data_IF_970256015412
#
_entry.id   IF_970256015412
#
_cell.length_a   1.000
_cell.length_b   1.000
_cell.length_c   1.000
_cell.angle_alpha   90.00
_cell.angle_beta   90.00
_cell.angle_gamma   90.00
#
_symmetry.space_group_name_H-M   'P 1'
#
loop_
_entity.id
_entity.type
_entity.pdbx_description
1 polymer ?
#
# COMPACT_ATOMS: atom_id res chain seq x y z
N UNK A 1 14.21 -15.02 42.25
CA UNK A 1 14.45 -13.94 43.88
C UNK A 1 13.96 -12.37 43.59
N UNK A 2 14.34 -11.56 42.35
CA UNK A 2 13.56 -10.54 42.49
C UNK A 2 12.28 -10.47 41.68
N UNK A 3 11.60 -11.13 40.34
CA UNK A 3 10.44 -11.21 40.51
C UNK A 3 9.59 -12.07 41.41
N UNK A 4 10.03 -12.57 42.42
CA UNK A 4 9.27 -13.11 43.40
C UNK A 4 8.95 -12.13 44.46
N UNK A 5 9.59 -11.27 44.71
CA UNK A 5 9.47 -10.08 45.26
C UNK A 5 8.26 -8.80 44.69
N UNK A 6 8.29 -9.03 43.45
CA UNK A 6 7.58 -7.92 42.59
C UNK A 6 8.45 -7.15 42.67
N UNK A 7 9.88 -7.04 42.04
CA UNK A 7 11.10 -5.98 41.70
C UNK A 7 11.03 -6.39 40.19
N UNK A 8 11.30 -4.93 39.42
CA UNK A 8 11.72 -4.89 38.38
C UNK A 8 12.69 -5.85 38.03
N UNK A 9 13.06 -7.25 36.78
CA UNK A 9 13.99 -7.91 37.04
C UNK A 9 15.01 -6.76 35.98
N UNK A 10 16.28 -7.02 36.92
CA UNK A 10 17.37 -6.34 36.28
C UNK A 10 18.29 -6.83 36.86
N UNK A 11 20.04 -6.97 36.08
CA UNK A 11 20.88 -7.38 36.42
C UNK A 11 21.56 -6.83 37.75
N UNK A 12 21.88 -7.70 38.55
CA UNK A 12 22.22 -7.17 40.11
C UNK A 12 23.88 -6.10 40.15
N UNK A 13 24.25 -5.83 39.63
CA UNK A 13 25.39 -5.30 39.01
C UNK A 13 26.51 -6.39 39.92
N UNK A 14 26.27 -7.52 40.26
CA UNK A 14 27.38 -8.16 40.91
C UNK A 14 29.05 -8.12 40.78
N UNK A 15 28.75 -8.56 39.03
CA UNK A 15 30.02 -8.72 38.01
C UNK A 15 31.07 -7.26 38.28
N UNK A 16 29.76 -5.74 38.61
CA UNK A 16 30.00 -4.43 38.17
C UNK A 16 31.42 -4.29 38.94
N UNK A 17 32.75 -3.62 38.63
CA UNK A 17 33.86 -3.14 39.19
C UNK A 17 32.99 -1.78 40.18
N UNK A 18 33.45 -1.70 41.26
CA UNK A 18 33.65 -0.62 41.80
C UNK A 18 34.67 -0.28 43.09
N UNK A 19 35.17 0.75 43.28
CA UNK A 19 35.53 0.85 44.26
C UNK A 19 35.69 0.46 45.27
N UNK A 20 36.75 -0.43 46.00
CA UNK A 20 36.26 -0.83 47.42
C UNK A 20 35.82 -2.54 47.04
N UNK A 21 35.19 -2.35 46.03
CA UNK A 21 34.61 -3.90 45.86
C UNK A 21 35.28 -5.06 45.12
N UNK A 22 35.60 -5.80 45.84
CA UNK A 22 36.06 -7.37 45.77
C UNK A 22 34.74 -7.69 44.93
N UNK A 23 35.60 -8.65 43.58
CA UNK A 23 34.47 -9.30 42.66
C UNK A 23 34.47 -10.62 43.15
N UNK A 24 33.69 -11.30 42.94
CA UNK A 24 33.57 -13.00 42.79
C UNK A 24 34.57 -13.70 42.05
N UNK A 25 34.68 -15.06 42.41
CA UNK A 25 35.57 -15.98 41.41
C UNK A 25 34.63 -16.25 40.06
N UNK A 26 35.00 -15.76 38.54
CA UNK A 26 33.53 -16.52 37.70
C UNK A 26 33.60 -17.66 37.90
N UNK A 27 32.69 -18.63 37.96
CA UNK A 27 32.18 -20.05 37.22
C UNK A 27 33.34 -20.80 36.72
N UNK A 28 33.48 -21.72 37.19
CA UNK A 28 34.70 -22.60 36.06
C UNK A 28 33.50 -23.03 34.93
N UNK A 29 34.09 -22.94 33.70
CA UNK A 29 33.64 -23.46 32.46
C UNK A 29 32.70 -22.16 32.04
N UNK A 30 32.55 -21.52 32.40
CA UNK A 30 31.20 -19.79 32.02
C UNK A 30 32.22 -18.90 31.24
N UNK A 31 31.82 -18.51 29.93
CA UNK A 31 32.46 -17.88 29.29
C UNK A 31 31.41 -16.55 29.61
N UNK A 32 32.35 -15.35 29.90
CA UNK A 32 31.84 -13.92 30.38
C UNK A 32 31.05 -13.17 29.38
N UNK A 33 30.30 -13.01 29.19
CA UNK A 33 29.39 -11.42 28.10
C UNK A 33 30.27 -10.27 28.78
N UNK A 34 30.40 -9.22 27.67
CA UNK A 34 30.41 -8.54 28.13
C UNK A 34 30.07 -7.08 28.30
N UNK A 35 29.45 -6.56 29.31
CA UNK A 35 28.21 -4.85 29.89
C UNK A 35 28.69 -4.09 30.01
N UNK A 36 28.07 -3.23 29.03
CA UNK A 36 27.89 -1.64 29.09
C UNK A 36 28.11 -0.70 30.73
N UNK A 37 28.90 -0.76 31.59
CA UNK A 37 28.87 -0.53 32.60
C UNK A 37 28.04 1.19 33.05
N UNK A 38 27.01 1.29 32.94
CA UNK A 38 25.87 2.47 32.81
C UNK A 38 26.09 3.33 34.23
N UNK A 39 26.15 4.73 34.03
CA UNK A 39 25.85 5.62 34.76
C UNK A 39 24.46 4.53 36.26
N UNK A 40 25.06 5.17 37.33
CA UNK A 40 23.85 4.55 38.63
C UNK A 40 22.78 5.66 38.57
N UNK A 41 23.41 7.33 38.58
CA UNK A 41 23.26 8.17 39.03
C UNK A 41 22.63 9.52 37.74
N UNK A 42 21.83 10.34 38.27
CA UNK A 42 22.02 11.26 37.13
C UNK A 42 20.56 11.00 35.96
N UNK A 43 20.50 11.53 35.00
CA UNK A 43 19.44 11.08 34.11
C UNK A 43 20.00 11.17 32.31
N UNK A 44 19.26 10.52 31.72
CA UNK A 44 19.70 10.78 30.30
C UNK A 44 18.59 11.32 30.08
N UNK A 45 18.59 12.61 29.33
CA UNK A 45 17.56 13.53 28.83
C UNK A 45 17.89 14.34 26.88
N UNK A 46 16.42 13.61 26.52
CA UNK A 46 17.12 14.58 25.12
C UNK A 46 15.50 15.41 24.80
N UNK A 47 15.80 16.52 23.40
CA UNK A 47 14.60 16.57 22.97
C UNK A 47 14.56 16.20 21.50
N UNK A 48 13.45 15.27 21.82
CA UNK A 48 12.77 14.47 20.53
C UNK A 48 12.07 15.38 19.56
N UNK A 49 12.47 15.74 17.95
CA UNK A 49 11.67 16.21 17.23
C UNK A 49 10.65 15.93 17.27
N UNK A 50 9.68 14.50 17.80
CA UNK A 50 8.41 14.45 17.36
C UNK A 50 7.50 14.39 18.64
N UNK A 51 8.27 13.71 19.94
CA UNK A 51 7.85 13.67 21.15
C UNK A 51 8.29 14.47 22.10
N UNK A 52 9.23 15.63 21.95
CA UNK A 52 9.85 16.53 22.79
C UNK A 52 10.66 16.10 23.86
N UNK A 53 10.30 16.36 24.87
CA UNK A 53 11.38 16.35 25.85
C UNK A 53 11.03 14.67 26.52
N UNK A 54 11.90 14.56 26.63
CA UNK A 54 12.03 12.66 27.01
C UNK A 54 13.08 12.46 28.61
N UNK A 55 13.48 12.25 29.65
CA UNK A 55 13.65 12.17 30.19
C UNK A 55 13.91 10.59 31.06
N UNK A 56 14.87 9.91 31.57
CA UNK A 56 14.96 8.61 31.81
C UNK A 56 16.09 8.52 33.60
N UNK A 57 15.57 8.69 33.99
CA UNK A 57 16.51 8.04 35.25
C UNK A 57 17.29 7.18 35.30
N UNK A 58 18.88 7.22 35.74
CA UNK A 58 20.35 6.33 35.21
C UNK A 58 19.69 4.63 36.31
N UNK A 59 19.11 4.97 37.45
CA UNK A 59 18.77 3.92 37.91
C UNK A 59 17.55 3.44 37.58
N UNK A 60 17.13 3.63 36.57
CA UNK A 60 16.25 2.44 35.61
C UNK A 60 16.68 1.88 34.49
N UNK A 61 18.41 2.10 33.90
CA UNK A 61 18.51 1.60 33.36
C UNK A 61 19.53 0.94 33.98
N UNK A 62 19.70 -0.44 33.22
CA UNK A 62 20.40 -1.50 33.82
C UNK A 62 21.93 -1.50 32.58
N UNK A 63 22.65 -2.07 33.44
CA UNK A 63 24.36 -2.44 32.72
C UNK A 63 23.96 -3.60 31.65
N UNK A 64 23.29 -3.46 30.52
CA UNK A 64 23.38 -4.14 29.10
C UNK A 64 24.19 -4.59 28.40
N UNK A 65 24.12 -6.18 28.27
CA UNK A 65 25.20 -6.90 27.61
C UNK A 65 25.42 -6.23 26.16
N UNK A 66 26.29 -5.75 25.64
CA UNK A 66 26.99 -5.27 24.40
C UNK A 66 28.34 -6.33 23.99
N UNK A 67 28.54 -7.10 24.18
CA UNK A 67 29.07 -8.30 23.47
C UNK A 67 28.63 -9.31 24.04
N UNK A 68 28.28 -10.69 23.45
CA UNK A 68 28.20 -12.03 23.81
C UNK A 68 29.41 -13.39 24.12
N UNK A 69 29.13 -14.08 24.77
CA UNK A 69 29.89 -14.80 25.15
C UNK A 69 30.97 -15.19 24.00
N UNK A 70 31.06 -15.26 23.07
CA UNK A 70 31.61 -15.33 21.68
C UNK A 70 32.41 -14.45 20.83
N UNK A 71 32.10 -13.14 22.02
CA UNK A 71 32.40 -11.81 21.06
C UNK A 71 31.60 -10.82 20.16
N UNK A 72 30.33 -11.77 19.84
CA UNK A 72 29.24 -10.71 18.83
C UNK A 72 28.74 -10.17 19.39
N UNK A 73 28.97 -8.68 18.96
CA UNK A 73 28.83 -7.57 19.54
C UNK A 73 26.78 -7.47 19.64
N UNK A 74 26.14 -6.56 19.93
CA UNK A 74 24.80 -6.69 20.15
C UNK A 74 23.80 -5.05 19.92
N UNK A 75 22.66 -5.89 19.59
CA UNK A 75 22.58 -4.17 18.52
C UNK A 75 22.62 -3.00 19.07
N UNK A 76 22.12 -2.73 20.48
CA UNK A 76 22.76 -1.22 20.94
C UNK A 76 24.29 -0.92 20.60
N UNK A 77 25.04 -1.45 20.92
CA UNK A 77 26.53 -1.63 20.59
C UNK A 77 26.50 -0.84 19.05
N UNK A 78 26.34 -1.99 18.61
CA UNK A 78 26.45 -2.09 16.81
C UNK A 78 26.13 -0.78 16.46
N UNK A 79 24.71 -0.04 16.60
CA UNK A 79 24.05 0.57 16.08
C UNK A 79 24.71 1.99 16.60
N UNK A 80 25.22 2.13 17.56
CA UNK A 80 26.07 3.37 18.46
C UNK A 80 26.98 3.26 17.26
N UNK A 81 28.37 2.37 17.32
CA UNK A 81 29.16 2.18 16.33
C UNK A 81 29.09 2.68 15.40
N UNK A 82 28.14 2.29 14.18
CA UNK A 82 27.49 2.77 13.24
C UNK A 82 27.43 3.60 12.98
N UNK A 83 26.26 4.63 13.50
CA UNK A 83 25.77 6.08 13.74
C UNK A 83 26.89 6.88 14.16
N UNK A 84 27.86 6.43 14.82
CA UNK A 84 28.96 7.26 15.19
C UNK A 84 29.71 7.74 13.76
N UNK A 85 30.68 6.07 13.30
CA UNK A 85 31.52 5.98 11.95
C UNK A 85 30.72 6.48 10.98
N UNK A 86 29.26 6.46 10.45
CA UNK A 86 28.59 7.02 9.51
C UNK A 86 28.08 8.71 9.73
N UNK A 87 28.99 8.97 10.87
CA UNK A 87 28.36 10.54 11.03
C UNK A 87 26.81 10.93 10.90
N UNK A 88 26.03 9.86 11.44
CA UNK A 88 24.32 10.32 11.68
C UNK A 88 24.41 11.46 12.05
N UNK A 89 23.48 12.40 11.69
CA UNK A 89 23.18 13.87 12.49
C UNK A 89 21.80 13.59 13.05
N UNK A 90 20.82 12.77 12.48
CA UNK A 90 19.36 12.49 12.97
C UNK A 90 19.11 10.93 12.65
N UNK A 91 18.61 10.59 13.81
CA UNK A 91 18.02 8.89 14.01
C UNK A 91 16.52 9.04 13.76
N UNK A 92 15.98 9.07 12.75
CA UNK A 92 14.00 8.78 12.55
C UNK A 92 13.95 7.40 12.61
N UNK A 93 13.34 6.91 13.74
CA UNK A 93 12.62 5.48 13.85
C UNK A 93 11.42 5.18 14.42
N UNK A 94 10.75 4.01 14.84
CA UNK A 94 9.62 3.42 15.15
C UNK A 94 10.07 4.22 16.92
N UNK A 95 8.54 4.45 17.21
CA UNK A 95 8.62 5.18 18.88
C UNK A 95 8.79 3.37 19.41
N UNK A 96 8.41 2.61 18.95
CA UNK A 96 9.10 0.95 19.87
C UNK A 96 10.34 0.95 19.77
N UNK A 97 11.21 1.66 19.49
CA UNK A 97 12.55 1.55 19.97
C UNK A 97 13.03 2.93 20.91
N UNK A 98 11.97 3.57 21.17
CA UNK A 98 12.23 4.73 22.27
C UNK A 98 13.07 4.59 23.40
N UNK A 99 12.44 3.47 24.02
CA UNK A 99 13.44 3.05 25.41
C UNK A 99 14.99 2.06 25.30
N UNK A 100 15.47 2.21 23.90
CA UNK A 100 17.12 2.20 23.40
C UNK A 100 17.43 3.36 23.26
N UNK A 101 16.88 4.63 22.92
CA UNK A 101 17.71 5.44 23.01
C UNK A 101 18.30 6.22 24.52
N UNK A 102 18.01 6.02 25.78
CA UNK A 102 18.83 6.14 26.78
C UNK A 102 20.24 5.34 26.95
N UNK A 103 20.23 4.00 26.63
CA UNK A 103 20.90 3.32 26.28
C UNK A 103 22.36 3.88 25.29
N UNK A 104 21.78 3.93 24.12
CA UNK A 104 22.89 4.19 23.15
C UNK A 104 23.37 5.99 23.04
N UNK A 105 22.34 6.83 23.92
CA UNK A 105 23.19 8.13 24.46
C UNK A 105 23.91 7.73 25.19
N UNK A 106 23.90 7.31 26.29
CA UNK A 106 25.01 6.58 27.59
C UNK A 106 26.48 5.97 26.59
N UNK A 107 26.14 5.01 25.73
CA UNK A 107 27.40 4.75 25.41
C UNK A 107 27.85 5.66 24.36
N UNK A 108 26.75 6.64 23.40
CA UNK A 108 27.89 7.27 22.60
C UNK A 108 28.83 8.44 23.63
N UNK A 109 28.24 8.88 24.37
CA UNK A 109 28.77 9.88 25.65
C UNK A 109 30.29 8.78 26.42
N UNK A 110 30.36 7.77 26.75
CA UNK A 110 31.65 7.22 26.78
C UNK A 110 32.22 6.99 26.02
N UNK A 111 32.02 6.99 24.74
CA UNK A 111 32.85 6.93 23.77
C UNK A 111 33.19 8.48 23.50
N UNK A 112 32.47 9.67 23.93
CA UNK A 112 33.23 11.41 23.69
C UNK A 112 32.52 11.58 21.94
N UNK A 113 31.66 10.74 21.78
CA UNK A 113 31.12 10.81 20.45
C UNK A 113 30.04 12.08 20.74
N UNK A 114 29.60 12.57 19.48
CA UNK A 114 28.42 13.53 19.75
C UNK A 114 26.91 12.84 19.53
N UNK A 115 26.31 13.00 19.81
CA UNK A 115 24.81 12.61 20.14
C UNK A 115 23.95 13.30 19.00
N UNK A 116 23.46 12.49 18.28
CA UNK A 116 22.43 12.62 16.55
C UNK A 116 20.96 13.17 17.96
N UNK A 117 20.73 13.97 16.76
CA UNK A 117 18.80 14.41 17.33
C UNK A 117 18.09 12.76 17.21
N UNK A 118 17.17 12.93 17.62
CA UNK A 118 16.51 11.69 17.55
C UNK A 118 15.12 12.45 17.48
N UNK A 119 13.78 11.62 16.51
CA UNK A 119 12.33 11.76 15.92
C UNK A 119 12.27 9.97 15.89
N UNK A 120 11.32 10.33 17.13
CA UNK A 120 10.28 8.86 16.77
C UNK A 120 8.84 9.14 16.39
N UNK A 121 9.16 8.24 15.26
CA UNK A 121 7.78 7.73 14.43
C UNK A 121 6.87 7.33 15.51
N UNK A 122 5.20 7.30 15.13
CA UNK A 122 4.35 6.77 16.06
C UNK A 122 4.04 5.41 15.18
N UNK A 123 4.11 4.51 15.93
CA UNK A 123 3.32 3.07 15.29
C UNK A 123 2.08 3.26 14.17
N UNK A 124 2.36 2.62 13.05
CA UNK A 124 0.71 2.84 12.40
C UNK A 124 -0.14 1.64 12.59
N UNK A 125 -1.26 1.91 12.91
CA UNK A 125 -2.25 0.63 13.80
C UNK A 125 -3.34 0.17 11.90
N UNK A 126 -3.62 -0.91 12.21
CA UNK A 126 -4.18 -1.58 10.75
C UNK A 126 -6.00 -0.72 10.72
N UNK A 127 -6.90 -1.27 9.77
CA UNK A 127 -7.69 -1.07 9.82
C UNK A 127 -8.55 -1.31 11.44
N UNK A 128 -8.33 -2.58 11.84
CA UNK A 128 -8.34 -2.89 12.84
C UNK A 128 -8.53 -1.95 14.43
N UNK A 129 -7.41 -1.22 14.29
CA UNK A 129 -7.05 -0.06 15.54
C UNK A 129 -5.79 -1.34 16.42
N UNK A 130 -5.23 -2.11 15.79
CA UNK A 130 -4.19 -3.13 16.55
C UNK A 130 -2.96 -2.63 15.48
N UNK A 131 -1.65 -2.90 16.52
CA UNK A 131 -0.54 -3.10 15.47
C UNK A 131 -0.54 -3.36 14.15
N UNK A 132 0.18 -2.76 13.43
CA UNK A 132 -0.10 -3.25 11.45
C UNK A 132 0.77 -4.23 12.05
N UNK A 133 0.85 -5.90 11.83
CA UNK A 133 1.65 -6.31 11.73
C UNK A 133 1.45 -7.58 10.59
N UNK A 134 2.90 -8.38 9.89
CA UNK A 134 2.58 -9.24 8.86
C UNK A 134 1.60 -10.12 9.14
N UNK A 135 0.51 -9.95 10.59
CA UNK A 135 -0.50 -11.45 10.35
C UNK A 135 -1.71 -10.91 10.43
N UNK A 136 -1.78 -9.43 10.35
CA UNK A 136 -3.18 -8.70 10.04
C UNK A 136 -3.48 -8.06 8.85
N UNK A 137 -2.14 -8.48 7.75
CA UNK A 137 -2.78 -7.31 6.27
C UNK A 137 -1.35 -7.46 5.49
N UNK A 138 -1.48 -7.12 4.20
CA UNK A 138 0.05 -6.73 3.62
C UNK A 138 0.92 -6.16 4.02
N UNK A 139 2.40 -6.40 4.43
CA UNK A 139 3.11 -5.50 5.03
C UNK A 139 5.01 -6.03 4.21
N UNK A 140 4.10 -6.38 2.88
CA UNK A 140 5.62 -6.26 1.77
C UNK A 140 4.79 -4.82 0.88
N UNK A 141 5.94 -4.21 0.97
CA UNK A 141 5.78 -3.39 -0.23
C UNK A 141 5.39 -3.85 -1.63
N UNK A 142 5.75 -5.14 -2.06
CA UNK A 142 5.41 -5.70 -3.34
C UNK A 142 4.37 -6.62 -3.32
N UNK A 143 3.60 -6.78 -2.24
CA UNK A 143 2.45 -7.03 -2.11
C UNK A 143 1.12 -5.81 -2.42
N UNK A 144 2.16 -4.55 -2.61
CA UNK A 144 1.17 -3.56 -2.96
C UNK A 144 0.90 -3.47 -4.21
N UNK A 145 2.19 -3.51 -5.12
CA UNK A 145 2.47 -3.67 -6.59
C UNK A 145 1.29 -4.89 -6.66
N UNK A 146 1.31 -6.06 -6.52
CA UNK A 146 0.80 -7.03 -6.92
C UNK A 146 -0.41 -7.12 -7.05
N UNK A 147 -1.02 -6.30 -5.71
CA UNK A 147 -2.90 -5.82 -5.94
C UNK A 147 -2.93 -4.59 -6.68
N UNK A 148 -2.14 -4.09 -7.39
CA UNK A 148 -2.14 -3.18 -8.57
C UNK A 148 -2.37 -1.77 -7.88
N UNK A 149 -1.66 -1.75 -6.88
CA UNK A 149 -1.27 0.16 -6.21
C UNK A 149 -0.05 0.74 -7.20
N UNK A 150 -0.17 2.17 -7.51
CA UNK A 150 0.76 2.48 -8.35
C UNK A 150 1.44 2.74 -7.09
N UNK A 151 3.31 3.10 -7.57
CA UNK A 151 4.31 3.27 -6.18
C UNK A 151 3.98 5.06 -6.01
N UNK A 152 3.61 6.16 -6.92
CA UNK A 152 3.14 7.25 -6.60
C UNK A 152 2.26 7.56 -5.38
N UNK A 153 0.92 6.23 -5.59
CA UNK A 153 0.03 6.43 -4.15
C UNK A 153 0.32 5.76 -3.37
N UNK A 154 0.75 4.77 -3.10
CA UNK A 154 1.48 4.00 -1.73
C UNK A 154 2.57 5.54 -0.89
N UNK A 155 3.61 6.11 -1.97
CA UNK A 155 4.18 6.98 -1.18
C UNK A 155 3.52 8.07 -0.83
N UNK A 156 2.46 8.61 -1.30
CA UNK A 156 1.63 9.65 -1.04
C UNK A 156 0.93 9.23 -0.27
N UNK A 157 0.58 8.15 0.46
CA UNK A 157 -0.18 7.09 0.80
C UNK A 157 0.36 7.20 2.51
N UNK A 158 1.54 6.89 2.14
CA UNK A 158 2.65 6.09 3.19
C UNK A 158 2.65 7.89 4.03
N UNK A 159 2.99 8.98 3.13
CA UNK A 159 3.41 9.97 3.85
C UNK A 159 3.05 10.98 4.27
N UNK A 160 1.48 10.65 3.86
CA UNK A 160 0.27 11.40 5.23
C UNK A 160 -0.04 10.52 6.35
N UNK A 161 0.76 8.78 6.64
CA UNK A 161 0.61 8.43 7.75
C UNK A 161 1.44 9.30 9.13
N UNK A 162 1.18 10.34 9.69
CA UNK A 162 1.13 10.73 10.46
C UNK A 162 2.07 12.20 10.14
N UNK A 163 2.16 12.52 8.71
CA UNK A 163 2.96 13.87 8.27
C UNK A 163 1.34 14.56 7.51
N UNK A 164 1.58 15.46 7.73
CA UNK A 164 0.48 16.77 6.81
C UNK A 164 1.33 17.47 6.22
N UNK A 165 0.64 19.08 5.18
CA UNK A 165 1.22 19.78 4.48
C UNK A 165 -0.12 20.65 4.77
N UNK A 166 -0.46 21.17 5.47
CA UNK A 166 -2.26 21.43 5.33
C UNK A 166 -3.07 20.87 5.20
N UNK A 167 -3.67 21.16 3.82
CA UNK A 167 -4.94 20.25 3.58
C UNK A 167 -4.63 19.22 2.37
N UNK A 168 -3.32 19.36 1.91
CA UNK A 168 -2.72 18.85 0.57
C UNK A 168 -2.72 17.36 0.93
N UNK A 169 -3.85 16.83 0.75
CA UNK A 169 -4.03 15.21 0.42
C UNK A 169 -3.10 14.30 -0.95
N UNK A 170 -2.97 15.44 -2.08
CA UNK A 170 -2.73 14.42 -3.40
C UNK A 170 -1.29 15.20 -3.71
N UNK A 171 -0.23 14.79 -3.71
CA UNK A 171 1.01 15.58 -4.26
C UNK A 171 2.09 14.66 -4.72
N UNK A 172 3.09 15.31 -5.87
CA UNK A 172 4.12 14.42 -6.77
C UNK A 172 5.02 14.18 -5.79
N UNK A 173 6.10 12.94 -6.06
CA UNK A 173 7.14 12.68 -5.33
C UNK A 173 7.99 13.94 -4.61
N UNK A 174 8.47 14.64 -5.77
CA UNK A 174 9.49 15.75 -5.54
C UNK A 174 9.00 16.75 -4.68
N UNK A 175 7.75 17.19 -5.00
CA UNK A 175 6.72 18.27 -4.53
C UNK A 175 7.05 18.07 -3.07
N UNK A 176 6.64 16.28 -2.14
CA UNK A 176 6.51 15.72 -1.22
C UNK A 176 8.31 15.86 -0.18
N UNK A 177 9.10 15.74 -1.27
CA UNK A 177 10.15 15.94 -0.92
C UNK A 177 10.85 17.26 -0.50
N UNK A 178 10.53 18.68 -0.88
CA UNK A 178 10.30 19.98 -0.74
C UNK A 178 9.43 20.19 0.39
N UNK A 179 8.91 19.66 0.45
CA UNK A 179 8.00 20.04 1.48
C UNK A 179 8.61 19.58 3.14
N UNK A 180 9.13 18.42 2.99
CA UNK A 180 9.52 17.56 4.15
C UNK A 180 9.81 18.06 5.37
N UNK A 181 9.39 18.30 6.51
CA UNK A 181 10.09 18.18 7.67
C UNK A 181 9.74 17.85 8.96
N UNK A 182 9.86 17.48 9.82
CA UNK A 182 10.15 17.05 11.34
C UNK A 182 8.77 17.62 11.60
N UNK A 183 8.67 19.18 11.83
CA UNK A 183 7.75 19.89 12.83
C UNK A 183 6.40 19.83 12.43
N UNK A 184 6.12 18.91 11.20
CA UNK A 184 4.93 18.77 10.67
C UNK A 184 4.19 17.17 11.11
N UNK A 185 4.98 16.17 11.85
CA UNK A 185 4.84 14.96 11.91
C UNK A 185 4.05 14.99 14.10
N UNK A 186 2.74 13.97 13.50
CA UNK A 186 2.29 13.89 14.47
C UNK A 186 2.87 12.80 15.61
N UNK A 187 2.83 12.90 16.70
CA UNK A 187 3.13 11.93 18.05
C UNK A 187 1.96 10.79 17.55
N UNK A 188 0.67 11.18 17.23
CA UNK A 188 -0.03 9.76 17.57
C UNK A 188 0.06 9.13 16.37
N UNK A 189 -0.35 7.75 16.88
CA UNK A 189 -0.77 6.81 15.75
C UNK A 189 -1.37 7.17 14.44
N UNK A 190 -1.26 6.78 13.25
CA UNK A 190 -2.31 6.67 12.13
C UNK A 190 -2.60 5.36 12.18
N UNK A 191 -3.95 5.49 11.84
CA UNK A 191 -4.69 4.46 11.46
C UNK A 191 -4.54 4.40 9.85
N UNK A 192 -4.55 3.17 9.45
CA UNK A 192 -4.21 2.51 8.10
C UNK A 192 -5.87 2.79 7.68
N UNK A 193 -6.26 3.25 6.56
CA UNK A 193 -7.33 2.93 5.74
C UNK A 193 -7.37 2.81 4.39
N UNK A 194 -7.79 1.08 4.10
CA UNK A 194 -7.55 1.09 2.58
C UNK A 194 -8.79 1.59 1.92
N UNK A 195 -9.66 2.20 2.14
CA UNK A 195 -10.78 3.13 1.01
C UNK A 195 -9.95 3.87 0.90
N UNK A 196 -9.51 4.65 1.61
CA UNK A 196 -8.12 6.31 1.58
C UNK A 196 -7.46 5.96 0.81
N UNK A 197 -6.78 4.68 0.76
CA UNK A 197 -5.58 4.35 -0.20
C UNK A 197 -5.97 3.95 -1.86
N UNK A 198 -6.99 3.24 -1.64
CA UNK A 198 -8.32 3.25 -3.10
C UNK A 198 -8.53 4.76 -3.77
N UNK A 199 -8.73 5.42 -3.02
CA UNK A 199 -9.18 6.55 -3.99
C UNK A 199 -7.68 7.65 -4.02
N UNK A 200 -6.72 7.43 -3.33
CA UNK A 200 -5.89 8.42 -4.09
C UNK A 200 -5.13 7.25 -5.11
N UNK A 201 -5.35 6.21 -5.57
CA UNK A 201 -4.59 5.37 -6.30
C UNK A 201 -5.62 5.53 -7.31
N UNK A 202 -6.81 5.47 -7.35
CA UNK A 202 -7.47 6.13 -8.25
C UNK A 202 -7.62 7.23 -8.92
N UNK A 203 -6.83 8.01 -8.28
CA UNK A 203 -6.67 9.56 -8.73
C UNK A 203 -5.35 9.46 -9.59
N UNK A 204 -4.29 8.36 -9.04
CA UNK A 204 -2.92 8.19 -9.88
C UNK A 204 -3.23 7.63 -11.03
N UNK A 205 -4.11 6.73 -11.14
CA UNK A 205 -4.33 5.79 -12.14
C UNK A 205 -5.12 6.98 -13.14
N UNK A 206 -6.23 7.70 -12.72
CA UNK A 206 -6.72 9.03 -13.66
C UNK A 206 -5.65 9.34 -14.52
N UNK A 207 -4.63 10.14 -13.47
CA UNK A 207 -3.69 11.30 -13.92
C UNK A 207 -2.32 10.39 -14.95
N UNK A 208 -2.33 9.03 -14.74
CA UNK A 208 -0.76 8.37 -15.61
C UNK A 208 -1.68 8.35 -16.80
N UNK A 209 -0.87 8.14 -18.18
CA UNK A 209 -0.80 7.94 -19.62
C UNK A 209 -0.97 6.90 -19.93
N UNK A 210 -1.91 6.83 -20.41
CA UNK A 210 -2.45 5.90 -21.01
C UNK A 210 -1.42 4.54 -22.02
N UNK A 211 -0.35 5.25 -22.47
CA UNK A 211 0.73 4.37 -22.68
C UNK A 211 1.51 3.56 -21.50
N UNK A 212 1.51 4.34 -20.68
CA UNK A 212 2.45 3.45 -18.81
C UNK A 212 1.06 2.45 -18.55
N UNK A 213 -0.39 2.86 -18.18
CA UNK A 213 -1.19 1.85 -17.68
C UNK A 213 -1.31 0.76 -18.77
N UNK A 214 -0.51 0.87 -20.14
CA UNK A 214 -1.20 -0.40 -21.41
C UNK A 214 -0.03 -1.03 -21.20
N UNK A 215 1.43 -0.84 -20.49
CA UNK A 215 2.32 -1.38 -20.85
C UNK A 215 2.32 -2.84 -19.17
N UNK A 216 1.82 -1.93 -18.51
CA UNK A 216 1.63 -2.66 -16.76
C UNK A 216 0.34 -3.66 -17.00
N UNK A 217 -0.88 -3.07 -17.81
CA UNK A 217 -2.16 -3.94 -17.92
C UNK A 217 -1.30 -4.99 -18.53
N UNK A 218 -1.04 -4.82 -20.30
CA UNK A 218 -0.48 -5.97 -21.30
C UNK A 218 0.32 -7.19 -19.89
N UNK A 219 1.15 -6.64 -19.23
CA UNK A 219 1.85 -7.78 -18.29
C UNK A 219 0.59 -8.35 -17.31
N UNK A 220 -0.39 -7.98 -16.88
CA UNK A 220 -1.06 -8.38 -15.79
C UNK A 220 -2.08 -9.28 -16.64
N UNK A 221 -2.45 -9.02 -17.86
CA UNK A 221 -3.17 -10.20 -18.92
C UNK A 221 -2.41 -10.72 -19.03
N UNK A 222 -1.05 -11.10 -19.41
CA UNK A 222 -0.26 -12.50 -20.24
C UNK A 222 0.05 -12.98 -19.12
N UNK A 223 -0.17 -12.47 -17.51
CA UNK A 223 0.40 -13.40 -16.32
C UNK A 223 -1.05 -14.05 -16.13
N UNK A 224 -1.95 -13.94 -16.77
CA UNK A 224 -3.52 -14.59 -16.78
C UNK A 224 -3.92 -15.82 -17.70
N UNK A 225 -2.70 -15.99 -19.14
CA UNK A 225 -3.01 -16.54 -20.22
C UNK A 225 -3.51 -15.45 -21.00
N UNK A 226 -3.68 -14.20 -20.87
CA UNK A 226 -4.73 -13.99 -21.89
C UNK A 226 -3.59 -12.93 -22.73
N UNK A 227 -3.50 -12.86 -24.19
CA UNK A 227 -3.01 -12.44 -25.46
C UNK A 227 -3.21 -11.00 -25.04
N UNK A 228 -2.47 -9.82 -25.07
CA UNK A 228 -2.98 -8.39 -25.12
C UNK A 228 -2.95 -8.26 -26.06
N UNK A 229 -2.53 -8.41 -27.67
CA UNK A 229 -2.48 -9.02 -29.12
C UNK A 229 -3.32 -9.12 -29.31
N UNK A 230 -4.47 -9.95 -29.16
CA UNK A 230 -5.37 -10.25 -29.47
C UNK A 230 -6.82 -9.93 -29.84
N UNK A 231 -6.83 -8.46 -29.38
CA UNK A 231 -7.64 -7.94 -29.33
C UNK A 231 -7.60 -6.15 -29.45
N UNK A 232 -8.17 -5.44 -29.12
CA UNK A 232 -8.07 -3.68 -29.62
C UNK A 232 -7.07 -3.25 -28.66
N UNK A 233 -6.70 -2.03 -29.37
CA UNK A 233 -5.15 -1.18 -28.74
C UNK A 233 -5.15 -0.95 -27.30
N UNK A 234 -4.34 -1.69 -26.59
CA UNK A 234 -4.75 -1.50 -25.02
C UNK A 234 -5.16 -0.01 -24.48
N UNK A 235 -4.17 1.01 -24.99
CA UNK A 235 -4.03 2.56 -25.20
C UNK A 235 -5.58 2.96 -24.90
N UNK A 236 -5.95 2.48 -26.18
CA UNK A 236 -7.41 2.96 -25.96
C UNK A 236 -8.61 2.54 -24.79
N UNK A 237 -8.30 1.61 -24.72
CA UNK A 237 -9.28 1.07 -23.21
C UNK A 237 -8.60 1.22 -22.36
N UNK A 238 -7.09 2.04 -22.47
CA UNK A 238 -7.10 2.63 -20.85
C UNK A 238 -7.91 3.82 -20.78
N UNK A 239 -7.64 5.04 -22.04
CA UNK A 239 -8.53 6.00 -21.90
C UNK A 239 -10.28 6.15 -21.48
N UNK A 240 -10.68 4.51 -21.90
CA UNK A 240 -12.16 4.02 -22.14
C UNK A 240 -12.31 3.90 -19.97
N UNK A 241 -11.43 2.90 -19.89
CA UNK A 241 -11.86 2.63 -18.44
C UNK A 241 -10.94 3.32 -17.29
N UNK A 242 -10.15 4.19 -17.20
CA UNK A 242 -9.20 4.21 -16.45
C UNK A 242 -9.38 5.08 -15.09
N UNK A 243 -10.85 5.93 -15.37
CA UNK A 243 -11.87 6.79 -14.63
C UNK A 243 -12.61 6.46 -13.79
N UNK A 244 -12.84 4.78 -13.92
CA UNK A 244 -13.98 3.97 -12.79
C UNK A 244 -13.53 2.75 -12.39
N UNK A 245 -11.70 2.27 -11.74
CA UNK A 245 -10.96 1.62 -11.79
C UNK A 245 -10.58 2.52 -10.17
N UNK A 246 -10.38 1.50 -8.90
CA UNK A 246 -9.04 1.74 -8.23
C UNK A 246 -8.07 1.32 -7.86
N UNK A 247 -7.70 0.18 -9.10
CA UNK A 247 -6.23 -0.43 -8.96
C UNK A 247 -5.75 -0.86 -10.66
N UNK A 248 -5.21 -1.66 -10.86
CA UNK A 248 -4.60 -2.03 -11.73
C UNK A 248 -5.16 -3.10 -11.76
N UNK A 249 -5.58 -3.89 -11.02
CA UNK A 249 -6.23 -5.21 -11.08
C UNK A 249 -7.51 -5.11 -11.72
N UNK A 250 -8.04 -4.12 -11.07
CA UNK A 250 -9.76 -4.09 -11.57
C UNK A 250 -9.35 -3.20 -13.04
N UNK A 251 -8.41 -2.31 -13.41
CA UNK A 251 -8.09 -1.77 -14.89
C UNK A 251 -8.25 -3.51 -15.43
N UNK A 252 -7.13 -4.27 -15.50
CA UNK A 252 -7.21 -5.58 -16.02
C UNK A 252 -8.51 -6.32 -16.42
N UNK A 253 -9.28 -6.11 -15.27
CA UNK A 253 -10.53 -7.02 -15.14
C UNK A 253 -11.37 -6.35 -16.04
N UNK A 254 -11.45 -5.25 -16.15
CA UNK A 254 -12.54 -4.30 -16.65
C UNK A 254 -11.99 -4.75 -18.16
N UNK A 255 -11.22 -4.71 -18.63
CA UNK A 255 -10.63 -4.84 -20.02
C UNK A 255 -10.25 -6.20 -20.59
N UNK A 256 -10.38 -7.48 -19.55
CA UNK A 256 -9.99 -9.14 -20.30
C UNK A 256 -11.09 -9.13 -21.13
N UNK A 257 -12.14 -8.77 -21.15
CA UNK A 257 -13.27 -9.03 -21.66
C UNK A 257 -13.06 -8.66 -23.25
N UNK A 258 -12.32 -7.85 -23.62
CA UNK A 258 -12.24 -7.70 -24.93
C UNK A 258 -11.15 -8.46 -25.50
N UNK A 259 -10.71 -9.38 -24.83
CA UNK A 259 -9.37 -10.23 -25.13
C UNK A 259 -10.21 -11.62 -25.49
N UNK A 260 -10.93 -12.34 -24.79
CA UNK A 260 -11.11 -13.50 -23.95
C UNK A 260 -12.64 -13.88 -24.73
N UNK A 261 -12.50 -14.85 -24.62
CA UNK A 261 -14.41 -15.15 -25.47
C UNK A 261 -15.39 -15.46 -24.40
N UNK A 262 -16.10 -14.20 -24.12
CA UNK A 262 -16.94 -14.32 -22.86
C UNK A 262 -18.32 -15.06 -22.36
N UNK A 263 -18.51 -15.60 -21.93
CA UNK A 263 -19.85 -16.79 -21.55
C UNK A 263 -20.29 -15.86 -20.27
N UNK A 264 -21.72 -15.28 -20.63
CA UNK A 264 -22.26 -14.45 -19.22
C UNK A 264 -22.81 -15.80 -18.93
N UNK A 265 -23.33 -15.67 -17.02
CA UNK A 265 -23.63 -16.74 -16.61
C UNK A 265 -25.13 -16.55 -16.61
N UNK A 266 -25.95 -18.04 -16.97
CA UNK A 266 -26.89 -18.25 -17.24
C UNK A 266 -28.02 -17.14 -16.09
N UNK A 267 -27.98 -16.91 -15.21
CA UNK A 267 -28.32 -15.73 -13.78
C UNK A 267 -28.72 -14.56 -14.51
N UNK A 268 -27.03 -14.49 -15.24
CA UNK A 268 -26.91 -12.60 -16.08
C UNK A 268 -27.80 -12.52 -17.22
N UNK A 269 -28.00 -13.79 -18.12
CA UNK A 269 -28.96 -14.12 -19.25
C UNK A 269 -30.60 -13.52 -18.94
N UNK A 270 -30.82 -14.77 -17.86
CA UNK A 270 -32.40 -14.45 -17.57
C UNK A 270 -32.66 -13.48 -17.00
N UNK A 271 -31.65 -12.85 -16.01
CA UNK A 271 -32.43 -11.83 -15.36
C UNK A 271 -31.82 -10.48 -16.38
N UNK A 272 -31.39 -10.53 -17.11
CA UNK A 272 -31.44 -9.03 -18.50
C UNK A 272 -31.60 -9.34 -19.72
N UNK A 273 -31.80 -10.44 -20.21
CA UNK A 273 -32.29 -10.57 -21.86
C UNK A 273 -33.98 -11.55 -21.80
N UNK A 274 -34.90 -10.41 -21.28
CA UNK A 274 -36.30 -10.57 -21.53
C UNK A 274 -36.50 -10.66 -22.87
N UNK A 275 -37.72 -10.78 -23.15
CA UNK A 275 -37.98 -11.20 -24.49
C UNK A 275 -38.34 -10.02 -25.34
N UNK A 276 -38.66 -8.70 -24.93
CA UNK A 276 -38.59 -7.72 -25.40
C UNK A 276 -37.39 -6.83 -25.47
N UNK A 277 -36.38 -7.26 -24.83
CA UNK A 277 -34.75 -6.91 -24.86
C UNK A 277 -34.28 -7.90 -26.19
N UNK A 278 -34.34 -9.27 -26.52
CA UNK A 278 -33.88 -10.54 -27.43
C UNK A 278 -34.78 -10.18 -28.68
N UNK A 279 -35.84 -9.13 -28.98
CA UNK A 279 -36.75 -8.91 -30.04
C UNK A 279 -36.00 -7.35 -30.67
N UNK A 280 -35.51 -6.35 -29.55
CA UNK A 280 -34.65 -5.24 -30.10
C UNK A 280 -33.38 -5.46 -30.12
N UNK A 281 -32.74 -6.19 -29.64
CA UNK A 281 -31.14 -6.88 -29.80
C UNK A 281 -30.89 -7.43 -31.01
N UNK A 282 -32.44 -8.88 -31.41
CA UNK A 282 -32.48 -8.79 -32.85
C UNK A 282 -31.86 -8.05 -34.25
N UNK A 283 -33.33 -6.66 -34.43
CA UNK A 283 -33.04 -5.84 -35.35
C UNK A 283 -31.70 -4.83 -34.95
N UNK A 284 -31.04 -4.84 -33.45
CA UNK A 284 -29.85 -4.29 -33.59
C UNK A 284 -29.02 -5.07 -34.09
N UNK A 285 -28.84 -6.23 -33.95
CA UNK A 285 -27.97 -7.15 -34.68
C UNK A 285 -28.32 -7.29 -36.00
N UNK A 286 -29.25 -6.68 -36.79
CA UNK A 286 -29.15 -6.85 -38.33
C UNK A 286 -29.19 -5.36 -38.69
N UNK A 287 -29.10 -4.46 -37.84
CA UNK A 287 -28.71 -2.68 -38.45
C UNK A 287 -27.31 -2.55 -38.58
N UNK A 288 -26.71 -3.69 -36.69
CA UNK A 288 -24.95 -3.65 -36.93
C UNK A 288 -24.05 -3.81 -37.77
N UNK A 289 -25.25 -4.98 -38.61
CA UNK A 289 -24.22 -5.79 -39.63
C UNK A 289 -23.90 -4.83 -41.18
N UNK A 290 -24.39 -3.62 -41.21
CA UNK A 290 -24.48 -2.80 -42.21
C UNK A 290 -24.02 -1.73 -42.42
N UNK A 291 -24.63 -0.74 -40.92
CA UNK A 291 -24.16 0.43 -40.80
C UNK A 291 -22.66 0.50 -40.08
N UNK A 292 -22.73 2.40 -40.17
CA UNK A 292 -21.06 3.13 -39.86
C UNK A 292 -20.83 2.48 -38.32
N UNK A 293 -19.56 2.09 -38.25
CA UNK A 293 -19.00 1.76 -37.41
C UNK A 293 -18.55 2.84 -36.27
N UNK A 294 -18.85 3.34 -35.91
CA UNK A 294 -18.43 4.59 -35.15
C UNK A 294 -19.70 4.95 -34.06
N UNK A 295 -18.89 5.75 -32.88
CA UNK A 295 -20.16 6.12 -31.91
C UNK A 295 -21.08 6.93 -31.80
N UNK A 296 -21.41 7.88 -32.56
CA UNK A 296 -22.31 8.21 -32.55
C UNK A 296 -23.26 7.55 -33.29
N UNK A 297 -23.26 7.17 -34.77
CA UNK A 297 -23.98 5.77 -35.35
C UNK A 297 -24.35 5.05 -34.17
N UNK A 298 -23.92 4.48 -33.80
CA UNK A 298 -24.00 3.10 -32.57
C UNK A 298 -24.59 3.74 -31.89
N UNK A 299 -24.92 4.89 -31.12
CA UNK A 299 -25.29 5.33 -30.15
C UNK A 299 -26.40 5.89 -30.66
N UNK A 300 -26.98 6.32 -31.84
CA UNK A 300 -28.49 6.45 -32.59
C UNK A 300 -29.27 5.18 -33.11
N UNK A 301 -28.66 4.28 -33.50
CA UNK A 301 -28.66 3.06 -33.32
C UNK A 301 -29.94 2.25 -32.66
N UNK A 302 -28.60 2.60 -31.19
CA UNK A 302 -29.60 1.91 -29.99
C UNK A 302 -30.78 2.70 -29.64
N UNK A 303 -30.68 4.22 -29.58
CA UNK A 303 -31.94 5.09 -29.49
C UNK A 303 -32.91 4.51 -30.31
N UNK A 304 -33.07 4.08 -32.07
CA UNK A 304 -33.59 4.17 -32.88
C UNK A 304 -34.51 2.65 -32.57
N UNK A 305 -34.10 1.12 -31.91
CA UNK A 305 -34.14 0.62 -31.54
C UNK A 305 -35.07 0.21 -30.42
N UNK A 306 -34.66 1.72 -28.87
CA UNK A 306 -35.54 1.48 -27.84
C UNK A 306 -37.01 2.08 -28.28
N UNK A 307 -36.83 3.04 -29.27
CA UNK A 307 -38.18 3.94 -29.40
C UNK A 307 -39.22 2.41 -30.44
N UNK A 308 -38.71 1.82 -31.21
CA UNK A 308 -39.27 1.13 -31.97
C UNK A 308 -40.27 0.17 -30.93
N UNK A 309 -39.47 -0.32 -29.89
CA UNK A 309 -39.69 -1.70 -28.83
C UNK A 309 -39.68 -1.28 -27.89
N UNK A 310 -40.29 0.29 -27.54
CA UNK A 310 -40.92 0.77 -26.04
C UNK A 310 -40.40 0.80 -25.09
N UNK A 311 -38.66 0.27 -25.47
CA UNK A 311 -37.76 0.08 -24.14
C UNK A 311 -37.18 1.19 -23.86
N UNK A 312 -36.69 1.56 -22.33
CA UNK A 312 -35.33 2.32 -21.70
C UNK A 312 -34.56 2.01 -21.98
N UNK A 313 -33.62 2.93 -22.00
CA UNK A 313 -32.25 2.74 -22.44
C UNK A 313 -31.31 1.37 -21.26
N UNK A 314 -31.29 1.38 -19.95
CA UNK A 314 -31.34 0.15 -19.35
C UNK A 314 -31.91 -1.12 -19.63
N UNK A 315 -33.05 -1.25 -20.36
CA UNK A 315 -33.46 -2.53 -20.64
C UNK A 315 -33.02 -3.16 -22.06
N UNK A 316 -32.10 -2.10 -22.91
CA UNK A 316 -31.68 -2.51 -24.03
C UNK A 316 -30.05 -2.36 -23.73
N UNK A 317 -29.48 -1.24 -23.07
CA UNK A 317 -27.91 -1.36 -22.77
C UNK A 317 -27.50 -2.60 -22.05
N UNK A 318 -28.42 -3.07 -20.90
CA UNK A 318 -27.54 -4.05 -19.36
C UNK A 318 -27.95 -5.21 -20.28
N UNK A 319 -28.71 -5.72 -21.31
CA UNK A 319 -28.88 -6.92 -21.86
C UNK A 319 -27.59 -7.08 -22.93
N UNK A 320 -27.18 -6.02 -23.51
CA UNK A 320 -25.95 -5.63 -24.74
C UNK A 320 -25.30 -5.89 -23.71
N UNK A 321 -24.64 -5.04 -22.82
CA UNK A 321 -23.09 -5.54 -21.88
C UNK A 321 -23.22 -6.93 -21.56
N UNK A 322 -24.39 -7.70 -20.60
CA UNK A 322 -24.04 -9.00 -20.57
C UNK A 322 -24.16 -9.51 -21.68
N UNK A 323 -24.44 -9.87 -22.69
CA UNK A 323 -24.00 -10.33 -24.22
C UNK A 323 -22.24 -10.28 -24.55
N UNK A 324 -22.29 -8.97 -24.35
CA UNK A 324 -20.72 -8.81 -24.94
C UNK A 324 -19.67 -8.64 -24.05
N UNK A 325 -19.79 -8.58 -22.86
CA UNK A 325 -18.67 -7.97 -21.36
C UNK A 325 -18.94 -9.37 -20.48
N UNK A 326 -20.17 -10.04 -20.28
CA UNK A 326 -20.64 -10.46 -19.33
C UNK A 326 -20.71 -10.06 -18.09
N UNK A 327 -20.85 -8.65 -17.47
CA UNK A 327 -21.50 -7.85 -16.60
C UNK A 327 -22.42 -6.44 -17.10
N UNK A 328 -23.26 -6.41 -16.38
CA UNK A 328 -24.82 -4.97 -16.13
C UNK A 328 -24.11 -3.94 -16.33
N UNK A 329 -22.08 -3.77 -16.15
CA UNK A 329 -22.09 -2.14 -16.17
C UNK A 329 -20.42 -2.14 -16.68
N UNK A 330 -20.73 -0.80 -17.56
CA UNK A 330 -19.44 -0.43 -18.55
C UNK A 330 -19.56 0.71 -18.85
N UNK A 331 -18.55 1.38 -19.45
CA UNK A 331 -18.23 2.91 -19.94
C UNK A 331 -19.54 2.88 -20.86
N UNK A 332 -19.84 3.96 -21.26
CA UNK A 332 -21.02 4.02 -22.49
C UNK A 332 -20.98 3.44 -23.64
N UNK A 333 -21.80 2.55 -23.84
CA UNK A 333 -22.26 1.01 -24.91
C UNK A 333 -21.57 1.13 -25.55
N UNK A 334 -21.92 2.51 -26.74
CA UNK A 334 -21.64 2.76 -27.93
C UNK A 334 -19.86 3.06 -27.96
N UNK A 335 -19.23 3.65 -27.01
CA UNK A 335 -18.04 3.47 -26.82
C UNK A 335 -17.15 2.13 -26.89
N UNK A 336 -17.82 1.13 -25.92
CA UNK A 336 -17.47 0.11 -25.84
C UNK A 336 -17.86 -1.04 -27.33
N UNK A 337 -18.44 -0.43 -27.51
CA UNK A 337 -19.02 -1.20 -29.18
C UNK A 337 -17.80 -0.61 -29.87
N UNK A 338 -17.88 0.49 -30.30
CA UNK A 338 -16.78 1.36 -31.01
C UNK A 338 -15.22 0.36 -30.88
N UNK A 339 -14.60 0.21 -29.94
CA UNK A 339 -13.46 -0.31 -29.32
C UNK A 339 -13.58 -1.61 -29.78
N UNK A 340 -14.84 -2.59 -29.54
CA UNK A 340 -14.57 -3.98 -29.58
C UNK A 340 -14.93 -4.26 -31.14
N UNK A 341 -15.38 -3.56 -32.33
CA UNK A 341 -14.78 -4.07 -33.56
C UNK A 341 -15.90 -4.56 -33.53
N UNK A 342 -16.80 -4.37 -34.93
CA UNK A 342 -18.17 -5.15 -35.47
C UNK A 342 -18.41 -6.60 -35.51
N UNK A 343 -16.92 -7.15 -35.69
CA UNK A 343 -17.23 -8.54 -36.26
C UNK A 343 -17.29 -9.42 -34.83
N UNK A 344 -16.62 -8.78 -33.57
CA UNK A 344 -16.69 -9.24 -32.36
C UNK A 344 -17.99 -9.13 -31.67
N UNK A 345 -18.60 -7.72 -31.59
CA UNK A 345 -19.80 -7.49 -31.36
C UNK A 345 -20.90 -8.75 -32.08
N UNK A 346 -21.38 -8.88 -33.24
CA UNK A 346 -21.96 -9.45 -33.95
C UNK A 346 -21.75 -11.35 -33.66
N UNK A 347 -20.48 -11.36 -33.36
CA UNK A 347 -19.95 -13.06 -33.02
C UNK A 347 -20.93 -13.07 -31.67
N UNK A 348 -20.81 -12.43 -30.88
CA UNK A 348 -21.39 -12.62 -29.58
C UNK A 348 -22.83 -12.29 -29.41
N UNK A 349 -22.82 -11.64 -30.19
CA UNK A 349 -24.91 -11.23 -29.80
C UNK A 349 -25.74 -12.66 -30.52
N UNK A 350 -25.16 -13.22 -31.89
CA UNK A 350 -25.38 -14.20 -32.62
C UNK A 350 -25.76 -15.50 -32.08
N UNK A 351 -24.68 -15.67 -30.88
CA UNK A 351 -25.05 -16.68 -30.08
C UNK A 351 -25.89 -17.06 -29.17
N UNK A 352 -26.70 -15.95 -28.93
CA UNK A 352 -27.59 -15.73 -27.92
C UNK A 352 -29.10 -15.46 -28.08
N UNK A 353 -28.77 -14.78 -29.21
CA UNK A 353 -30.36 -13.87 -30.07
C UNK A 353 -30.92 -14.96 -31.16
#
# INVERSE_FOLDING_TARGET
>A
AQRARGDKPRYDRRWRPAEGKTLPTPPAGVKPVIRFCNPVDGAVAWDDLVKGRIEIANAELDDLIIARADGTPTYNFCVVVDDWDMAITHVIRGDDHVNNTPRQINILRALGAEVPQYAHLSMILGDDGQKLSKRHGAVSVMQYHEAGYLPEAVVNYLARLGWSHGDDEVFARERFVDWFNLDHITPSAAQFNTEKLNWLNAHYIKASSEAALAADVATRLARRGVDPESGPALETLMGLYKVRVATLNELADAVEAFYVDVRPSAELIDQHLTEPARAALRDLCELFATMAWEKEPLGAAIKAAMKAHGLKMPQVAIPLRVLLVGQPQTPSIDAVLEVMGRATVLARLRRYL
#
